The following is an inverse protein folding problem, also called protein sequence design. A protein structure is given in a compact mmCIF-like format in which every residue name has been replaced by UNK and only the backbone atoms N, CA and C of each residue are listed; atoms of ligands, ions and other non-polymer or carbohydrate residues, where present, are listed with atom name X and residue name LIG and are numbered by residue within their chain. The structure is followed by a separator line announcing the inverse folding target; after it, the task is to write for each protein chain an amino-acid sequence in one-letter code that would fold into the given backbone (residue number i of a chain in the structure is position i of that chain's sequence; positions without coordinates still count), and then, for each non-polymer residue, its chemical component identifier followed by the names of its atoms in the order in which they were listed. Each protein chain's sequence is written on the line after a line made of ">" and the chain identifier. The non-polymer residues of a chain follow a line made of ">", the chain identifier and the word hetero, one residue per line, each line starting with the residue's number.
data_IF_009645808387
#
_entry.id   IF_009645808387
#
_cell.length_a   1.000
_cell.length_b   1.000
_cell.length_c   1.000
_cell.angle_alpha   90.00
_cell.angle_beta   90.00
_cell.angle_gamma   90.00
#
_symmetry.space_group_name_H-M   'P 1'
#
loop_
_entity.id
_entity.type
_entity.pdbx_description
1 polymer ?
#
# COMPACT_ATOMS: atom_id res chain seq x y z
N UNK A 1 -14.61 21.05 36.59
CA UNK A 1 -14.55 19.99 37.75
C UNK A 1 -12.64 19.90 37.11
N UNK A 2 -11.46 19.51 37.65
CA UNK A 2 -10.35 19.20 37.63
C UNK A 2 -10.46 17.86 36.84
N UNK A 3 -9.53 17.64 36.16
CA UNK A 3 -9.43 16.13 35.48
C UNK A 3 -8.27 15.30 36.36
N UNK A 4 -9.32 14.13 37.20
CA UNK A 4 -8.48 12.78 37.75
C UNK A 4 -7.25 12.93 37.61
N UNK A 5 -6.28 12.64 38.59
CA UNK A 5 -4.61 12.27 38.06
C UNK A 5 -4.06 11.17 38.85
N UNK A 6 -3.11 11.14 38.80
CA UNK A 6 -2.57 9.56 39.82
C UNK A 6 -2.50 9.40 40.86
N UNK A 7 -2.39 10.94 41.24
CA UNK A 7 -2.02 10.92 42.29
C UNK A 7 -3.74 10.79 43.28
N UNK A 8 -4.66 11.58 42.52
CA UNK A 8 -6.14 11.14 42.86
C UNK A 8 -6.65 9.58 43.31
N UNK A 9 -5.95 8.85 42.27
CA UNK A 9 -6.44 7.63 42.24
C UNK A 9 -5.21 6.69 43.23
N UNK A 10 -3.75 7.21 43.62
CA UNK A 10 -3.36 7.19 44.56
C UNK A 10 -4.02 7.19 46.04
N UNK A 11 -4.14 8.31 46.08
CA UNK A 11 -4.88 8.41 47.41
C UNK A 11 -6.16 7.81 48.15
N UNK A 12 -7.30 7.56 46.71
CA UNK A 12 -8.32 6.46 46.74
C UNK A 12 -8.42 5.26 46.93
N UNK A 13 -7.31 4.68 46.43
CA UNK A 13 -6.57 3.48 47.02
C UNK A 13 -5.55 2.80 47.88
N UNK A 14 -5.12 4.06 48.62
CA UNK A 14 -4.10 3.81 49.38
C UNK A 14 -2.72 3.51 49.28
N UNK A 15 -2.23 4.00 48.03
CA UNK A 15 -1.13 2.87 47.88
C UNK A 15 -0.43 4.20 46.78
N UNK A 16 0.84 4.08 46.98
CA UNK A 16 2.07 4.79 46.07
C UNK A 16 1.55 5.41 44.48
N UNK A 17 1.72 6.65 43.76
CA UNK A 17 1.52 7.03 42.71
C UNK A 17 2.65 5.61 41.82
N UNK A 18 3.80 5.44 42.04
CA UNK A 18 4.39 3.99 41.52
C UNK A 18 3.41 2.47 41.29
N UNK A 19 2.70 2.22 42.45
CA UNK A 19 2.12 1.42 42.53
C UNK A 19 1.12 1.32 42.06
N UNK A 20 -0.19 2.21 41.88
CA UNK A 20 -1.27 2.89 41.09
C UNK A 20 -0.65 2.69 39.10
N UNK A 21 0.37 3.51 38.94
CA UNK A 21 0.96 2.90 37.73
C UNK A 21 1.48 1.65 36.91
N UNK A 22 2.08 0.71 37.85
CA UNK A 22 2.23 -0.63 37.80
C UNK A 22 1.19 -1.46 37.27
N UNK A 23 0.20 -1.09 38.45
CA UNK A 23 -1.06 -2.11 38.43
C UNK A 23 -1.97 -1.85 37.29
N UNK A 24 -2.46 -0.21 36.81
CA UNK A 24 -3.08 -0.19 35.56
C UNK A 24 -2.25 -1.01 34.43
N UNK A 25 -0.99 -1.06 34.36
CA UNK A 25 -0.30 -1.52 33.55
C UNK A 25 -0.25 -3.29 33.50
N UNK A 26 -1.01 -3.77 34.45
CA UNK A 26 -0.81 -5.01 34.43
C UNK A 26 0.87 -5.93 34.66
N UNK A 27 1.80 -4.82 35.61
CA UNK A 27 3.14 -5.28 35.83
C UNK A 27 3.24 -6.55 36.98
N UNK A 28 3.52 -7.58 36.50
CA UNK A 28 3.71 -8.85 37.71
C UNK A 28 4.20 -8.97 39.26
N UNK A 29 4.76 -7.54 39.33
CA UNK A 29 5.00 -7.29 41.09
C UNK A 29 3.91 -6.41 41.85
N UNK A 30 2.97 -6.60 41.36
CA UNK A 30 1.57 -6.03 41.91
C UNK A 30 0.80 -7.33 42.46
N UNK A 31 0.54 -7.58 43.47
CA UNK A 31 -0.61 -8.38 43.69
C UNK A 31 -1.76 -8.41 43.25
N UNK A 32 -2.54 -9.32 43.18
CA UNK A 32 -3.69 -9.20 42.79
C UNK A 32 -4.54 -8.16 43.17
N UNK A 33 -4.92 -8.26 44.64
CA UNK A 33 -5.59 -7.57 45.47
C UNK A 33 -5.61 -6.32 45.33
N UNK A 34 -4.13 -5.50 45.19
CA UNK A 34 -4.05 -4.32 45.02
C UNK A 34 -3.91 -3.59 43.85
N UNK A 35 -4.00 -4.53 42.69
CA UNK A 35 -4.85 -4.36 41.64
C UNK A 35 -6.35 -4.45 41.06
N UNK A 36 -6.97 -5.04 42.06
CA UNK A 36 -8.37 -4.61 41.90
C UNK A 36 -8.53 -3.52 43.10
N UNK A 37 -7.90 -3.62 44.20
CA UNK A 37 -8.17 -2.26 44.73
C UNK A 37 -7.81 -0.59 43.97
N UNK A 38 -6.57 -0.49 42.77
CA UNK A 38 -6.00 0.53 42.18
C UNK A 38 -7.53 0.48 41.27
N UNK A 39 -7.91 -0.56 39.87
CA UNK A 39 -8.89 -0.39 39.13
C UNK A 39 -9.69 0.39 40.00
N UNK A 40 -10.81 -0.38 41.11
CA UNK A 40 -11.43 0.29 41.67
C UNK A 40 -12.06 1.85 41.80
N UNK A 41 -10.48 1.91 42.49
CA UNK A 41 -10.33 3.93 42.71
C UNK A 41 -10.54 4.74 40.86
N UNK A 42 -9.56 3.76 40.18
CA UNK A 42 -9.97 4.81 38.67
C UNK A 42 -11.22 4.62 37.92
N UNK A 43 -11.76 3.39 38.23
CA UNK A 43 -13.13 3.33 37.76
C UNK A 43 -13.91 4.33 38.79
N UNK A 44 -13.76 4.80 39.49
CA UNK A 44 -14.83 5.40 40.72
C UNK A 44 -14.50 6.91 40.06
N UNK A 45 -13.09 7.48 39.81
CA UNK A 45 -12.84 8.31 38.95
C UNK A 45 -12.54 8.80 37.98
N UNK A 46 -13.12 7.96 37.71
CA UNK A 46 -12.95 8.13 35.70
C UNK A 46 -11.65 8.52 34.87
N UNK A 47 -11.11 7.80 35.77
CA UNK A 47 -9.39 8.07 35.54
C UNK A 47 -8.80 6.79 34.70
N UNK A 48 -8.38 7.05 33.82
CA UNK A 48 -7.29 6.54 32.90
C UNK A 48 -6.53 7.00 32.96
N UNK A 49 -5.15 5.89 32.69
CA UNK A 49 -3.68 6.49 32.29
C UNK A 49 -3.68 7.17 31.28
N UNK A 50 -2.90 7.91 31.14
CA UNK A 50 -3.06 8.69 29.83
C UNK A 50 -1.37 7.93 29.09
N UNK A 51 -1.61 7.74 27.57
CA UNK A 51 -0.91 6.58 26.94
C UNK A 51 0.49 7.68 26.77
N UNK A 52 0.29 8.46 26.74
CA UNK A 52 1.36 9.92 27.12
C UNK A 52 2.69 9.25 28.08
N UNK A 53 1.60 9.52 29.52
CA UNK A 53 2.41 8.70 30.46
C UNK A 53 2.66 7.62 30.71
N UNK A 54 2.08 6.54 30.03
CA UNK A 54 2.91 5.12 30.27
C UNK A 54 4.09 5.10 28.88
N UNK A 55 4.21 5.66 27.73
CA UNK A 55 4.85 5.78 26.91
C UNK A 55 5.98 6.60 27.46
N UNK A 56 5.75 7.69 28.56
CA UNK A 56 7.64 8.22 28.65
C UNK A 56 8.28 6.95 30.47
N UNK A 57 7.40 6.20 30.60
CA UNK A 57 7.92 5.56 31.79
C UNK A 57 7.88 4.25 30.66
N UNK A 58 7.77 3.73 30.02
CA UNK A 58 8.38 2.29 29.40
C UNK A 58 8.94 2.76 28.29
N UNK A 59 9.40 3.83 28.03
CA UNK A 59 10.37 4.43 26.74
C UNK A 59 9.92 4.14 25.34
N UNK A 60 8.60 3.59 25.58
CA UNK A 60 7.84 3.23 23.90
C UNK A 60 6.37 4.56 24.11
N UNK A 61 6.60 5.01 22.74
CA UNK A 61 5.66 5.86 22.68
C UNK A 61 4.17 5.42 21.63
N UNK A 62 4.01 3.73 22.04
CA UNK A 62 3.45 3.16 21.26
C UNK A 62 1.94 3.57 19.84
N UNK A 63 3.49 4.09 19.52
CA UNK A 63 2.60 4.72 18.06
C UNK A 63 3.62 4.25 16.94
N UNK A 64 3.02 3.92 15.58
CA UNK A 64 3.47 3.38 14.66
C UNK A 64 3.21 4.71 13.23
N UNK A 65 4.14 4.80 12.84
CA UNK A 65 3.95 5.71 11.42
C UNK A 65 3.54 4.89 10.46
N UNK A 66 2.31 5.29 9.28
CA UNK A 66 2.33 5.08 8.12
C UNK A 66 2.27 5.80 7.18
N UNK A 67 3.69 5.80 6.50
CA UNK A 67 3.64 6.77 5.52
C UNK A 67 3.39 6.01 4.18
N UNK A 68 2.63 6.89 3.51
CA UNK A 68 1.50 6.61 2.56
C UNK A 68 2.14 7.64 1.45
N UNK A 69 2.09 7.45 0.22
CA UNK A 69 2.11 7.90 -1.47
C UNK A 69 0.96 8.62 -1.40
N UNK A 70 0.22 9.57 -2.05
CA UNK A 70 -0.74 10.12 -2.29
C UNK A 70 -1.83 10.16 -1.31
N UNK A 71 -3.12 10.09 -1.73
CA UNK A 71 -4.60 10.15 -0.91
C UNK A 71 -4.74 9.09 0.33
N UNK A 72 -4.83 9.69 1.46
CA UNK A 72 -5.55 8.02 2.61
C UNK A 72 -6.72 7.87 2.08
N UNK A 73 -7.68 8.49 1.23
CA UNK A 73 -9.11 8.24 0.54
C UNK A 73 -8.61 7.29 -0.58
N UNK A 74 -7.60 7.11 -1.07
CA UNK A 74 -7.17 5.66 -2.38
C UNK A 74 -7.56 4.79 -1.82
N UNK A 75 -7.83 3.72 -2.55
CA UNK A 75 -8.53 2.11 -2.24
C UNK A 75 -7.58 1.48 -1.97
N UNK A 76 -6.20 1.55 -2.14
CA UNK A 76 -5.42 1.07 -1.90
C UNK A 76 -4.45 1.38 -0.38
N UNK A 77 -4.24 2.62 -0.64
CA UNK A 77 -3.69 3.09 0.62
C UNK A 77 -5.04 3.00 1.96
N UNK A 78 -6.20 3.30 2.22
CA UNK A 78 -7.56 2.77 3.14
C UNK A 78 -7.16 1.57 3.80
N UNK A 79 -6.68 0.08 2.38
CA UNK A 79 -7.45 -0.86 2.85
C UNK A 79 -5.97 -1.09 3.88
N UNK A 80 -5.15 -1.28 3.09
CA UNK A 80 -3.38 -0.91 4.19
C UNK A 80 -3.38 -0.72 5.20
N UNK A 81 -4.19 0.68 5.57
CA UNK A 81 -4.42 1.53 6.97
C UNK A 81 -5.46 0.41 7.32
N UNK A 82 -5.95 0.25 7.05
CA UNK A 82 -7.54 -0.99 8.17
C UNK A 82 -6.35 -2.45 8.75
N UNK A 83 -5.92 -3.18 7.18
CA UNK A 83 -5.15 -4.07 7.83
C UNK A 83 -4.20 -3.61 9.17
N UNK A 84 -3.48 -3.16 8.81
CA UNK A 84 -2.32 -2.67 10.02
C UNK A 84 -3.11 -2.36 11.39
N UNK A 85 -4.08 -1.34 10.93
CA UNK A 85 -4.97 -0.74 12.60
C UNK A 85 -5.54 -2.12 12.71
N UNK A 86 -5.99 -3.24 12.70
CA UNK A 86 -6.65 -4.62 12.80
C UNK A 86 -5.87 -4.99 13.71
N UNK A 87 -4.66 -5.15 13.72
CA UNK A 87 -3.26 -5.92 14.60
C UNK A 87 -2.50 -4.75 15.32
N UNK A 88 -2.36 -3.80 15.03
CA UNK A 88 -1.79 -3.01 16.23
C UNK A 88 -2.57 -2.28 17.17
N UNK A 89 -4.09 -1.42 16.88
CA UNK A 89 -5.10 -1.35 17.62
C UNK A 89 -4.95 -2.28 18.77
N UNK A 90 -5.45 -3.67 18.97
CA UNK A 90 -5.86 -4.52 20.24
C UNK A 90 -4.68 -4.58 20.95
N UNK A 91 -3.19 -4.32 20.63
CA UNK A 91 -2.13 -4.14 21.24
C UNK A 91 -1.66 -2.86 21.71
N UNK A 92 -2.41 -1.30 21.48
CA UNK A 92 -2.56 -0.83 22.22
C UNK A 92 -1.40 0.45 21.34
N UNK A 93 -0.84 0.39 19.96
CA UNK A 93 -0.88 0.67 19.60
C UNK A 93 -1.21 1.76 18.33
N UNK A 94 -1.36 3.44 18.79
CA UNK A 94 -1.96 4.03 17.78
C UNK A 94 -1.34 4.23 16.35
N UNK A 95 -1.99 3.90 15.41
CA UNK A 95 -1.63 3.98 13.66
C UNK A 95 -1.59 5.62 13.37
N UNK A 96 -0.71 5.93 13.03
CA UNK A 96 -0.59 7.59 12.93
C UNK A 96 0.09 7.77 11.26
N UNK A 97 -1.07 7.88 10.59
CA UNK A 97 -0.80 8.07 8.97
C UNK A 97 0.11 9.46 8.63
N UNK A 98 0.82 9.30 7.69
CA UNK A 98 1.30 10.79 7.38
C UNK A 98 1.16 10.33 5.79
N UNK A 99 1.17 11.60 4.73
CA UNK A 99 1.46 12.13 3.21
C UNK A 99 2.40 12.31 2.68
N UNK A 100 2.55 11.67 1.84
CA UNK A 100 4.04 11.97 1.00
C UNK A 100 3.36 12.55 -0.72
N UNK A 101 3.08 13.43 -1.11
CA UNK A 101 3.09 13.86 -2.12
C UNK A 101 3.67 14.37 -3.02
N UNK A 102 5.19 14.64 -2.65
CA UNK A 102 6.63 14.75 -3.60
C UNK A 102 7.69 14.73 -2.52
N UNK A 103 9.08 14.80 -3.60
CA UNK A 103 10.19 14.69 -2.84
C UNK A 103 10.27 15.60 -1.47
N UNK A 104 10.06 17.05 -1.64
CA UNK A 104 10.39 17.65 -0.52
C UNK A 104 9.52 17.33 0.52
N UNK A 105 8.32 16.99 0.51
CA UNK A 105 7.70 16.42 1.78
C UNK A 105 8.38 15.55 2.27
N UNK A 106 8.60 14.28 1.46
CA UNK A 106 9.51 12.75 1.81
C UNK A 106 10.41 13.42 2.80
N UNK A 107 11.49 14.47 2.00
CA UNK A 107 12.94 15.00 2.26
C UNK A 107 12.36 15.35 3.87
N UNK A 108 11.41 16.28 4.09
CA UNK A 108 10.95 17.68 5.52
C UNK A 108 10.57 16.48 6.19
N UNK A 109 9.94 15.02 5.79
CA UNK A 109 9.48 13.95 6.93
C UNK A 109 10.69 13.25 7.75
N UNK A 110 11.85 13.27 6.65
CA UNK A 110 12.50 12.28 7.43
C UNK A 110 13.94 13.02 8.06
N UNK A 111 14.18 14.56 7.70
CA UNK A 111 14.90 14.90 8.77
C UNK A 111 14.51 15.75 10.21
N UNK A 112 13.36 15.74 9.90
CA UNK A 112 12.09 15.90 11.39
C UNK A 112 12.32 14.66 12.15
N UNK A 113 12.03 13.26 11.35
CA UNK A 113 11.80 12.23 12.22
C UNK A 113 12.88 11.87 13.47
N UNK A 114 14.02 11.93 13.16
CA UNK A 114 15.02 11.52 14.25
C UNK A 114 14.65 12.30 15.45
N UNK A 115 14.50 13.68 15.19
CA UNK A 115 13.99 14.80 16.67
C UNK A 115 12.65 14.41 17.30
N UNK A 116 12.09 14.07 16.57
CA UNK A 116 10.26 14.06 16.88
C UNK A 116 10.13 12.75 17.98
N UNK A 117 11.35 11.66 17.73
CA UNK A 117 11.31 10.27 18.80
C UNK A 117 9.61 9.71 18.75
N UNK A 118 8.97 10.64 17.80
CA UNK A 118 7.34 10.14 18.25
C UNK A 118 6.38 8.68 17.71
N UNK A 119 7.79 7.77 17.13
CA UNK A 119 6.82 6.23 17.02
C UNK A 119 8.16 5.39 17.43
N UNK A 120 7.54 4.17 17.59
CA UNK A 120 8.55 3.07 18.10
C UNK A 120 8.96 1.92 16.56
N UNK A 121 8.21 2.42 15.30
CA UNK A 121 8.34 1.67 13.84
C UNK A 121 7.83 2.16 13.03
N UNK A 122 7.88 2.19 11.75
CA UNK A 122 7.28 3.22 10.82
C UNK A 122 7.05 1.47 9.61
N UNK A 123 5.89 2.10 9.48
CA UNK A 123 5.55 1.01 7.44
C UNK A 123 5.50 1.77 6.81
N UNK A 124 6.14 1.90 5.34
CA UNK A 124 5.77 2.43 4.35
C UNK A 124 5.54 1.94 3.19
N UNK A 125 4.34 2.65 2.36
CA UNK A 125 3.64 2.12 1.50
C UNK A 125 3.88 2.56 -0.18
N UNK A 126 3.97 1.82 -1.04
CA UNK A 126 4.14 1.74 -2.63
C UNK A 126 4.90 2.86 -2.79
N UNK A 127 6.01 3.04 -2.16
CA UNK A 127 7.46 3.84 -2.23
C UNK A 127 8.99 3.18 -2.19
N UNK A 128 9.59 3.33 -2.61
CA UNK A 128 10.89 2.80 -2.10
C UNK A 128 11.77 4.23 -1.72
N UNK A 129 12.05 3.95 -0.40
CA UNK A 129 13.15 4.74 0.26
C UNK A 129 14.69 4.59 -0.49
N UNK A 130 15.40 6.25 -0.35
CA UNK A 130 16.38 6.46 -0.70
C UNK A 130 17.76 6.03 0.26
N UNK A 131 18.79 5.52 -0.41
CA UNK A 131 19.91 5.51 0.86
C UNK A 131 20.26 6.08 1.55
N UNK A 132 20.18 7.37 1.41
CA UNK A 132 20.55 8.29 2.52
C UNK A 132 19.17 8.26 3.31
N UNK A 133 18.13 8.52 3.28
CA UNK A 133 16.67 7.93 4.16
C UNK A 133 16.75 6.42 5.45
N UNK A 134 17.23 5.68 4.60
CA UNK A 134 17.37 3.96 5.23
C UNK A 134 18.98 4.60 6.18
N UNK A 135 19.94 5.21 5.72
CA UNK A 135 20.83 4.91 6.98
C UNK A 135 20.51 6.32 7.63
N UNK A 136 19.32 7.36 7.76
CA UNK A 136 18.76 7.86 8.95
C UNK A 136 18.16 6.75 9.98
N UNK A 137 17.00 6.06 9.19
CA UNK A 137 16.70 5.03 10.26
C UNK A 137 17.19 4.59 10.58
N UNK A 138 18.54 3.68 10.19
CA UNK A 138 19.07 2.44 11.02
C UNK A 138 20.29 3.42 11.96
N UNK A 139 20.38 4.68 12.01
CA UNK A 139 20.75 6.03 12.67
C UNK A 139 19.67 5.88 14.07
N UNK A 140 19.24 6.08 14.45
CA UNK A 140 17.94 5.94 15.07
C UNK A 140 17.50 4.74 15.67
N UNK A 141 17.54 3.30 15.27
CA UNK A 141 17.37 2.38 15.32
C UNK A 141 15.90 1.94 15.43
N UNK A 142 14.90 2.79 14.56
CA UNK A 142 13.61 2.55 14.29
C UNK A 142 13.51 1.33 13.21
N UNK A 143 12.51 0.27 13.56
CA UNK A 143 11.92 -0.79 12.88
C UNK A 143 11.46 -0.39 11.46
N UNK A 144 11.26 -1.05 10.80
CA UNK A 144 11.05 -0.58 9.16
C UNK A 144 10.15 -1.52 8.18
N UNK A 145 9.48 -1.61 8.12
CA UNK A 145 8.36 -2.78 7.54
C UNK A 145 7.77 -2.06 5.71
N UNK A 146 8.03 -2.49 4.59
CA UNK A 146 7.98 -1.92 3.79
C UNK A 146 6.31 -2.74 2.86
N UNK A 147 5.39 -1.83 2.37
CA UNK A 147 4.18 -2.71 1.60
C UNK A 147 4.12 -2.50 0.30
N UNK A 148 4.01 -3.47 -0.51
CA UNK A 148 4.12 -2.99 -1.73
C UNK A 148 5.12 -2.14 -2.23
N UNK A 149 6.87 -2.08 -1.83
CA UNK A 149 7.45 -1.83 -2.07
C UNK A 149 8.39 -2.34 -3.34
N UNK A 150 9.25 -1.47 -4.02
CA UNK A 150 10.18 -2.35 -4.84
C UNK A 150 11.27 -3.09 -3.85
N UNK A 151 10.90 -4.38 -4.83
CA UNK A 151 11.68 -5.60 -4.00
C UNK A 151 13.28 -5.64 -4.15
N UNK A 152 13.72 -4.31 -4.31
CA UNK A 152 15.48 -4.27 -3.86
C UNK A 152 15.63 -4.68 -2.26
N UNK A 153 16.04 -5.67 -1.90
CA UNK A 153 16.62 -6.52 -0.40
C UNK A 153 17.66 -5.41 0.19
N UNK A 154 17.28 -5.07 1.71
CA UNK A 154 17.93 -4.24 1.91
C UNK A 154 17.97 -2.92 2.10
N UNK A 155 16.41 -2.24 2.10
CA UNK A 155 15.72 -1.02 2.47
C UNK A 155 14.85 -1.15 4.01
N UNK A 156 14.45 -2.11 4.14
CA UNK A 156 13.70 -2.84 5.00
C UNK A 156 14.10 -3.78 5.96
N UNK A 157 13.71 -3.66 7.34
CA UNK A 157 13.63 -5.23 8.44
C UNK A 157 13.02 -5.69 7.78
N UNK A 158 11.50 -5.23 7.04
CA UNK A 158 10.55 -6.44 6.93
C UNK A 158 10.41 -5.83 5.27
N UNK A 159 9.43 -7.29 4.43
CA UNK A 159 8.19 -6.33 3.58
C UNK A 159 7.32 -7.42 3.41
N UNK A 160 6.12 -6.95 2.41
CA UNK A 160 5.46 -7.81 1.68
C UNK A 160 4.89 -6.92 0.64
N UNK A 161 4.75 -7.55 -0.65
CA UNK A 161 4.73 -6.99 -1.45
C UNK A 161 3.75 -7.85 -2.96
N UNK A 162 3.00 -7.19 -3.45
CA UNK A 162 2.43 -8.36 -4.42
C UNK A 162 3.59 -8.86 -5.32
N UNK A 163 3.87 -9.98 -5.89
CA UNK A 163 4.98 -10.35 -7.48
C UNK A 163 4.35 -9.29 -8.54
N UNK A 164 4.95 -8.42 -8.92
CA UNK A 164 4.27 -7.72 -10.02
C UNK A 164 4.98 -8.36 -10.95
N UNK A 165 6.09 -8.90 -11.37
CA UNK A 165 6.38 -9.94 -12.06
C UNK A 165 5.53 -10.95 -12.72
N UNK A 166 5.44 -12.01 -11.60
CA UNK A 166 4.23 -12.55 -12.07
C UNK A 166 3.24 -12.31 -12.19
N UNK A 167 2.81 -11.37 -11.60
CA UNK A 167 1.47 -10.70 -12.42
C UNK A 167 1.40 -10.23 -13.59
N UNK A 168 2.21 -9.74 -13.84
CA UNK A 168 2.51 -9.30 -15.53
C UNK A 168 2.91 -10.44 -16.31
N UNK A 169 3.76 -10.99 -16.17
CA UNK A 169 3.91 -12.54 -16.70
C UNK A 169 2.51 -12.82 -16.83
N UNK A 170 1.50 -13.16 -15.78
CA UNK A 170 0.28 -13.78 -16.35
C UNK A 170 -0.47 -13.15 -17.17
N UNK A 171 -0.53 -11.59 -17.10
CA UNK A 171 -1.17 -11.18 -17.85
C UNK A 171 -0.83 -11.09 -19.73
N UNK A 172 0.35 -11.15 -19.70
CA UNK A 172 0.53 -11.14 -20.91
C UNK A 172 0.57 -12.35 -21.53
N UNK A 173 0.23 -13.70 -20.96
CA UNK A 173 0.09 -15.25 -21.09
C UNK A 173 -1.23 -14.90 -21.62
N UNK A 174 -1.86 -14.82 -20.46
CA UNK A 174 -3.85 -14.70 -21.01
C UNK A 174 -3.79 -13.76 -22.15
N UNK A 175 -3.31 -12.60 -22.62
CA UNK A 175 -3.60 -11.93 -23.63
C UNK A 175 -3.50 -12.76 -25.22
N UNK A 176 -2.36 -13.18 -24.95
CA UNK A 176 -1.98 -14.01 -26.03
C UNK A 176 -2.38 -15.38 -26.15
N UNK A 177 -2.77 -16.52 -24.86
CA UNK A 177 -3.76 -17.40 -24.79
C UNK A 177 -5.14 -16.74 -25.31
N UNK A 178 -5.42 -15.82 -25.51
CA UNK A 178 -6.55 -14.86 -26.40
C UNK A 178 -6.27 -14.67 -27.62
N UNK A 179 -5.25 -14.76 -28.38
CA UNK A 179 -4.80 -14.54 -29.66
C UNK A 179 -4.21 -13.11 -30.16
N UNK A 180 -4.58 -12.54 -28.82
CA UNK A 180 -3.71 -10.95 -28.61
C UNK A 180 -2.03 -11.32 -29.24
N UNK A 181 -1.61 -10.09 -30.08
CA UNK A 181 -0.37 -10.19 -30.60
C UNK A 181 0.36 -9.29 -30.76
N UNK A 182 -0.51 -7.83 -30.72
CA UNK A 182 -0.11 -6.67 -30.49
C UNK A 182 -1.16 -5.70 -29.19
N UNK A 183 -0.02 -6.06 -27.90
CA UNK A 183 -0.98 -5.68 -26.63
C UNK A 183 0.02 -3.87 -26.27
N UNK A 184 -0.85 -3.35 -25.68
CA UNK A 184 0.17 -1.89 -24.50
C UNK A 184 -0.08 -2.25 -23.36
N UNK A 185 0.85 -1.58 -22.74
CA UNK A 185 0.60 -1.24 -21.40
C UNK A 185 0.58 0.39 -20.76
N UNK A 186 -0.48 0.71 -20.36
CA UNK A 186 -0.95 2.23 -19.58
C UNK A 186 -0.59 2.19 -18.65
N UNK A 187 0.12 3.49 -18.39
CA UNK A 187 0.86 3.79 -17.37
C UNK A 187 0.51 5.69 -16.31
N UNK A 188 0.19 6.02 -15.40
CA UNK A 188 0.74 7.43 -15.52
C UNK A 188 1.92 7.84 -15.21
N UNK A 189 2.02 9.07 -15.46
CA UNK A 189 3.59 9.40 -15.67
C UNK A 189 4.35 9.53 -13.70
N UNK A 190 5.65 9.58 -13.54
CA UNK A 190 5.67 8.85 -12.57
C UNK A 190 7.55 9.81 -12.41
N UNK A 191 7.26 10.44 -11.80
CA UNK A 191 8.78 11.63 -11.18
C UNK A 191 9.86 10.87 -10.88
N UNK A 192 10.76 11.20 -11.93
CA UNK A 192 12.12 10.26 -11.91
C UNK A 192 12.86 10.84 -10.94
N UNK A 193 12.90 11.29 -10.14
CA UNK A 193 13.28 11.31 -8.20
C UNK A 193 12.61 10.47 -7.38
N UNK A 194 11.16 9.93 -7.42
CA UNK A 194 10.42 8.81 -6.96
C UNK A 194 10.45 7.36 -7.42
N UNK A 195 10.89 6.53 -7.22
CA UNK A 195 10.40 5.07 -7.64
C UNK A 195 8.97 4.36 -6.63
N UNK A 196 8.03 4.55 -7.55
CA UNK A 196 7.03 3.29 -7.00
C UNK A 196 6.80 2.35 -7.60
N UNK A 197 5.88 1.41 -6.52
CA UNK A 197 5.41 0.05 -6.87
C UNK A 197 4.74 -0.12 -8.12
N UNK A 198 4.20 0.89 -8.89
CA UNK A 198 3.36 0.81 -10.23
C UNK A 198 4.99 0.76 -11.41
N UNK A 199 5.52 2.21 -11.11
CA UNK A 199 7.20 1.43 -11.82
C UNK A 199 7.35 -0.06 -12.15
N UNK A 200 7.31 -0.88 -11.26
CA UNK A 200 8.07 -2.11 -11.63
C UNK A 200 6.52 -3.17 -12.41
N UNK A 201 5.25 -2.42 -12.47
CA UNK A 201 4.43 -3.02 -13.40
C UNK A 201 5.13 -3.00 -14.86
N UNK A 202 5.34 -1.51 -14.84
CA UNK A 202 5.45 -1.22 -16.75
C UNK A 202 6.26 -2.24 -16.95
N UNK A 203 7.91 -2.03 -15.98
CA UNK A 203 9.10 -2.75 -16.36
C UNK A 203 8.46 -4.47 -16.76
N UNK A 204 7.94 -4.98 -15.52
CA UNK A 204 7.93 -6.35 -15.60
C UNK A 204 7.05 -6.71 -16.55
N UNK A 205 5.93 -5.55 -17.24
CA UNK A 205 5.13 -5.75 -18.55
C UNK A 205 6.19 -6.25 -19.76
N UNK A 206 6.91 -5.09 -19.70
CA UNK A 206 8.02 -5.06 -20.81
C UNK A 206 8.62 -5.96 -21.04
N UNK A 207 9.45 -6.75 -19.74
CA UNK A 207 10.13 -8.12 -19.83
C UNK A 207 9.36 -9.02 -19.85
N UNK A 208 7.83 -9.50 -19.35
CA UNK A 208 7.57 -10.31 -20.32
C UNK A 208 7.06 -10.62 -21.44
N UNK A 209 6.58 -8.99 -22.20
CA UNK A 209 6.10 -9.28 -23.15
C UNK A 209 7.44 -9.67 -24.03
N UNK A 210 8.83 -9.02 -23.96
CA UNK A 210 10.11 -9.30 -24.74
C UNK A 210 10.41 -10.69 -24.34
N UNK A 211 10.15 -11.38 -23.22
CA UNK A 211 10.23 -13.07 -23.36
C UNK A 211 9.15 -13.84 -24.08
N UNK A 212 8.32 -13.24 -24.81
CA UNK A 212 6.87 -13.88 -25.79
C UNK A 212 7.59 -12.88 -27.23
N UNK A 213 8.63 -12.67 -27.51
CA UNK A 213 8.55 -11.72 -28.35
C UNK A 213 8.64 -12.69 -29.72
N UNK A 214 9.53 -13.89 -29.38
CA UNK A 214 9.88 -14.85 -30.35
C UNK A 214 8.34 -15.82 -31.00
N UNK A 215 7.53 -15.53 -30.16
CA UNK A 215 6.09 -16.12 -30.75
C UNK A 215 5.19 -14.95 -31.14
N UNK A 216 5.82 -14.07 -31.72
CA UNK A 216 5.17 -12.57 -32.13
C UNK A 216 4.47 -11.80 -31.76
N UNK A 217 4.77 -11.87 -30.22
CA UNK A 217 4.25 -10.28 -29.62
C UNK A 217 5.09 -9.02 -29.91
N UNK A 218 4.16 -8.16 -30.25
CA UNK A 218 4.62 -7.27 -30.42
C UNK A 218 4.16 -5.84 -29.10
N UNK A 219 4.46 -5.13 -28.42
CA UNK A 219 3.99 -3.99 -27.57
C UNK A 219 4.56 -3.13 -27.52
N UNK A 220 3.81 -2.05 -26.92
CA UNK A 220 3.89 -1.04 -26.73
C UNK A 220 3.79 -0.26 -25.23
N UNK A 221 4.62 0.73 -24.68
CA UNK A 221 4.31 1.63 -23.06
C UNK A 221 3.76 2.62 -23.57
N UNK A 222 2.61 3.39 -23.11
CA UNK A 222 2.10 4.23 -23.29
C UNK A 222 1.72 5.19 -21.81
N UNK A 223 2.78 5.75 -21.16
CA UNK A 223 2.85 6.43 -20.85
C UNK A 223 2.34 7.88 -20.86
N UNK A 224 1.30 8.52 -19.81
CA UNK A 224 1.00 10.17 -19.38
C UNK A 224 2.20 10.87 -19.90
N UNK A 225 1.80 12.31 -20.29
CA UNK A 225 2.56 13.14 -20.52
C UNK A 225 3.08 13.91 -18.65
N UNK A 226 4.20 14.16 -18.58
CA UNK A 226 4.72 15.18 -17.36
C UNK A 226 3.78 16.04 -17.24
N UNK A 227 3.42 16.10 -15.63
CA UNK A 227 2.25 16.92 -14.98
C UNK A 227 3.16 17.09 -13.69
N UNK A 228 2.81 18.50 -13.33
CA UNK A 228 3.03 19.31 -12.05
C UNK A 228 1.87 19.01 -11.10
N UNK A 229 0.83 18.28 -11.24
CA UNK A 229 0.24 18.01 -10.31
C UNK A 229 -0.94 17.04 -10.52
N UNK A 230 -1.34 15.68 -9.92
CA UNK A 230 -2.30 14.89 -10.16
C UNK A 230 -3.26 14.97 -11.01
N UNK A 231 -3.33 14.83 -11.95
CA UNK A 231 -4.25 14.32 -13.19
C UNK A 231 -5.56 13.56 -12.66
N UNK A 232 -6.89 14.05 -12.90
CA UNK A 232 -7.74 13.39 -12.85
C UNK A 232 -7.66 12.13 -13.46
N UNK A 233 -9.00 10.99 -13.29
CA UNK A 233 -8.49 9.61 -13.83
C UNK A 233 -9.05 9.72 -15.02
N UNK A 234 -10.20 10.47 -15.18
CA UNK A 234 -10.60 10.78 -16.75
C UNK A 234 -9.38 11.50 -17.55
N UNK A 235 -8.75 12.15 -17.29
CA UNK A 235 -8.27 13.26 -17.84
C UNK A 235 -6.83 12.51 -18.32
N UNK A 236 -6.10 11.45 -17.23
CA UNK A 236 -5.24 10.56 -17.24
C UNK A 236 -5.55 9.47 -18.75
N UNK A 237 -6.77 8.89 -18.86
CA UNK A 237 -7.43 8.17 -19.56
C UNK A 237 -7.78 8.65 -20.76
N UNK A 238 -8.07 9.81 -21.36
CA UNK A 238 -7.91 11.09 -22.26
C UNK A 238 -6.82 10.83 -22.82
N UNK A 239 -5.48 11.37 -21.80
CA UNK A 239 -4.56 11.19 -23.07
C UNK A 239 -4.10 9.86 -23.63
N UNK A 240 -4.01 8.69 -22.57
CA UNK A 240 -3.88 7.48 -22.94
C UNK A 240 -4.51 7.55 -23.80
N UNK A 241 -5.64 7.25 -24.25
CA UNK A 241 -6.83 6.90 -25.44
C UNK A 241 -6.03 7.73 -26.24
N UNK A 242 -5.55 9.11 -26.33
CA UNK A 242 -4.91 10.17 -27.51
C UNK A 242 -3.75 8.82 -28.33
N UNK A 243 -2.40 9.06 -27.04
CA UNK A 243 -1.48 8.00 -27.57
C UNK A 243 -2.11 6.62 -28.29
N UNK A 244 -3.03 5.81 -27.70
CA UNK A 244 -2.87 4.29 -27.92
C UNK A 244 -3.58 4.51 -29.34
N UNK A 245 -4.45 5.70 -29.69
CA UNK A 245 -5.21 5.69 -31.28
C UNK A 245 -4.02 6.43 -32.22
N UNK A 246 -2.93 7.15 -31.79
CA UNK A 246 -2.30 7.31 -32.37
C UNK A 246 -0.94 6.88 -32.64
N UNK A 247 -1.06 5.15 -32.67
CA UNK A 247 -0.09 3.95 -32.94
C UNK A 247 -0.20 3.97 -34.17
N UNK A 248 0.92 3.86 -34.84
CA UNK A 248 0.54 2.95 -36.34
C UNK A 248 0.11 1.80 -36.37
N UNK A 249 0.05 0.77 -35.77
CA UNK A 249 -0.62 -0.09 -35.28
C UNK A 249 -1.46 -0.51 -34.07
N UNK A 250 -2.82 -0.31 -33.85
CA UNK A 250 -3.49 -0.02 -32.93
C UNK A 250 -3.40 -1.47 -31.95
N UNK A 251 -2.67 -1.64 -30.88
CA UNK A 251 -3.46 -2.69 -30.34
C UNK A 251 -4.56 -3.04 -29.81
N UNK A 252 -4.77 -4.56 -29.66
CA UNK A 252 -5.77 -5.25 -29.61
C UNK A 252 -6.11 -5.36 -28.44
N UNK A 253 -5.44 -5.54 -27.24
CA UNK A 253 -5.44 -5.59 -25.55
C UNK A 253 -4.48 -4.47 -25.33
N UNK A 254 -4.94 -3.85 -24.40
CA UNK A 254 -4.37 -2.83 -23.08
C UNK A 254 -4.48 -3.58 -22.13
N UNK A 255 -3.15 -3.81 -20.68
CA UNK A 255 -2.66 -3.99 -19.70
C UNK A 255 -3.13 -2.47 -19.34
N UNK A 256 -3.52 -2.32 -17.90
CA UNK A 256 -3.60 -0.63 -17.17
C UNK A 256 -3.15 -0.84 -15.83
N UNK A 257 -2.38 -0.32 -15.61
CA UNK A 257 -1.70 0.09 -14.22
C UNK A 257 -2.32 -0.23 -12.58
N UNK A 258 -4.00 0.33 -13.36
CA UNK A 258 -4.55 0.56 -11.91
C UNK A 258 -6.05 0.34 -12.51
N UNK A 259 -7.34 -0.17 -11.37
CA UNK A 259 -8.62 -0.34 -12.21
C UNK A 259 -9.58 0.90 -12.25
N UNK A 260 -9.30 1.68 -11.80
CA UNK A 260 -9.37 3.08 -11.68
C UNK A 260 -9.27 3.83 -12.94
N UNK A 261 -8.12 3.73 -13.34
CA UNK A 261 -7.70 4.26 -14.93
C UNK A 261 -7.85 3.54 -16.13
N UNK A 262 -8.39 1.81 -15.65
CA UNK A 262 -8.89 0.89 -16.62
C UNK A 262 -10.13 1.38 -17.09
N UNK A 263 -11.05 1.53 -15.87
CA UNK A 263 -12.55 1.66 -16.20
C UNK A 263 -12.72 3.18 -16.79
N UNK A 264 -11.99 3.83 -16.51
CA UNK A 264 -12.07 5.59 -17.12
C UNK A 264 -11.28 5.29 -18.77
N UNK A 265 -10.00 4.23 -18.98
CA UNK A 265 -9.57 4.03 -19.87
C UNK A 265 -11.20 3.67 -21.09
N UNK A 266 -11.83 2.48 -20.28
CA UNK A 266 -13.10 1.88 -21.29
C UNK A 266 -13.90 2.93 -21.43
N UNK A 267 -13.98 4.05 -20.92
CA UNK A 267 -14.86 4.71 -21.05
C UNK A 267 -14.61 5.53 -21.71
N UNK A 268 -13.39 6.06 -22.14
CA UNK A 268 -12.61 6.96 -23.23
C UNK A 268 -12.62 6.01 -24.72
N UNK A 269 -13.13 5.11 -24.91
CA UNK A 269 -12.52 4.16 -25.51
C UNK A 269 -13.78 3.56 -26.07
N UNK A 270 -14.96 4.05 -25.51
CA UNK A 270 -16.23 4.19 -26.32
C UNK A 270 -16.77 5.14 -26.66
N UNK A 271 -16.35 6.19 -26.00
CA UNK A 271 -16.65 7.49 -26.48
C UNK A 271 -15.76 7.60 -28.14
N UNK A 272 -15.15 7.02 -28.40
CA UNK A 272 -14.29 7.04 -29.83
C UNK A 272 -14.85 5.85 -30.89
N UNK A 273 -16.14 5.04 -29.96
CA UNK A 273 -16.61 4.12 -30.66
C UNK A 273 -15.97 3.02 -30.66
N UNK A 274 -15.13 2.71 -29.71
CA UNK A 274 -14.39 1.18 -29.71
C UNK A 274 -15.22 0.25 -28.74
N UNK A 275 -15.72 -0.45 -29.13
CA UNK A 275 -15.95 -1.63 -28.58
C UNK A 275 -15.21 -2.23 -27.37
N UNK A 276 -15.23 -2.52 -26.10
CA UNK A 276 -14.78 -3.41 -25.32
C UNK A 276 -15.11 -4.65 -24.78
N UNK A 277 -15.37 -5.81 -25.34
CA UNK A 277 -13.75 -6.51 -25.38
C UNK A 277 -13.44 -6.79 -26.91
N UNK A 278 -14.68 -6.10 -27.69
CA UNK A 278 -14.65 -6.69 -29.23
C UNK A 278 -13.46 -6.06 -29.60
N UNK A 279 -13.72 -5.03 -29.71
CA UNK A 279 -12.39 -3.78 -30.87
C UNK A 279 -11.19 -3.71 -29.89
N UNK A 280 -11.41 -3.76 -28.72
CA UNK A 280 -10.57 -3.96 -27.81
C UNK A 280 -10.45 -4.56 -26.31
N UNK A 281 -9.41 -5.14 -25.88
CA UNK A 281 -9.60 -5.78 -24.42
C UNK A 281 -8.73 -4.68 -23.63
N UNK A 282 -9.30 -5.20 -22.06
CA UNK A 282 -8.16 -4.31 -21.23
C UNK A 282 -8.65 -5.05 -19.87
N UNK A 283 -8.15 -4.80 -19.38
CA UNK A 283 -6.95 -5.99 -18.12
C UNK A 283 -6.82 -4.95 -17.14
N UNK A 284 -7.55 -4.63 -16.24
CA UNK A 284 -7.17 -4.15 -14.80
C UNK A 284 -5.90 -4.06 -13.93
N UNK A 285 -5.50 -3.60 -12.64
CA UNK A 285 -5.11 -4.43 -11.85
C UNK A 285 -5.57 -3.53 -10.53
N UNK A 286 -5.63 -4.45 -9.58
CA UNK A 286 -6.42 -3.96 -8.01
C UNK A 286 -7.08 -5.00 -7.52
N UNK A 287 -8.45 -5.21 -8.38
CA UNK A 287 -9.48 -5.83 -8.28
C UNK A 287 -10.22 -5.28 -7.09
N UNK A 288 -10.31 -3.65 -6.72
CA UNK A 288 -10.91 -2.79 -6.57
C UNK A 288 -12.34 -3.45 -6.20
N UNK A 289 -13.32 -3.32 -5.46
CA UNK A 289 -14.87 -2.89 -5.90
C UNK A 289 -15.46 -2.51 -7.01
N UNK A 290 -14.91 -1.31 -7.82
CA UNK A 290 -15.62 -0.52 -8.79
C UNK A 290 -15.08 -1.62 -9.89
N UNK A 291 -13.88 -2.63 -9.63
CA UNK A 291 -13.74 -3.19 -10.81
C UNK A 291 -15.04 -4.42 -10.91
N UNK A 292 -15.67 -4.68 -9.80
CA UNK A 292 -16.29 -6.02 -10.11
C UNK A 292 -17.68 -5.44 -10.63
N UNK A 293 -18.36 -3.86 -10.44
CA UNK A 293 -19.23 -2.99 -10.67
C UNK A 293 -18.91 -2.74 -12.04
N UNK A 294 -18.30 -2.22 -12.85
CA UNK A 294 -17.75 -2.11 -14.27
C UNK A 294 -17.44 -3.62 -14.88
N UNK A 295 -17.43 -4.91 -14.32
CA UNK A 295 -17.12 -5.86 -15.20
C UNK A 295 -16.07 -6.16 -15.61
N UNK A 296 -14.77 -5.42 -15.40
CA UNK A 296 -13.02 -5.32 -15.58
C UNK A 296 -12.76 -6.63 -15.31
N UNK A 297 -11.80 -7.39 -16.38
CA UNK A 297 -10.71 -8.28 -15.93
C UNK A 297 -9.50 -7.47 -15.30
N UNK A 298 -9.53 -8.12 -14.29
CA UNK A 298 -8.26 -7.48 -13.71
C UNK A 298 -7.27 -8.45 -13.04
N UNK A 299 -6.07 -8.18 -12.27
CA UNK A 299 -5.12 -8.82 -11.54
C UNK A 299 -5.27 -8.21 -9.68
N UNK A 300 -6.29 -9.13 -9.09
CA UNK A 300 -6.49 -8.81 -7.96
C UNK A 300 -5.00 -8.64 -6.74
N UNK A 301 -4.56 -7.70 -6.24
CA UNK A 301 -4.10 -7.83 -4.74
C UNK A 301 -5.52 -7.37 -3.63
N UNK A 302 -4.43 -8.15 -2.37
CA UNK A 302 -5.33 -7.99 -1.09
C UNK A 302 -4.94 -6.66 -0.48
N UNK A 303 -5.28 -5.42 -0.47
CA UNK A 303 -4.20 -4.17 0.38
C UNK A 303 -4.74 -4.77 1.79
N UNK A 304 -5.48 -4.87 2.35
CA UNK A 304 -6.03 -5.09 3.94
C UNK A 304 -5.11 -6.26 4.80
N UNK A 305 -5.24 -7.15 4.07
CA UNK A 305 -4.03 -8.59 4.03
C UNK A 305 -2.55 -8.02 3.60
N UNK A 306 -2.32 -7.51 3.16
CA UNK A 306 -0.44 -6.73 2.91
C UNK A 306 -0.84 -6.13 4.42
N UNK A 307 -1.25 -5.11 4.55
CA UNK A 307 -1.52 -4.33 5.79
C UNK A 307 -1.35 -4.97 7.25
N UNK A 308 -2.12 -6.43 7.34
CA UNK A 308 -1.91 -7.29 8.34
C UNK A 308 -1.04 -7.98 8.16
N UNK A 309 -0.23 -8.44 7.52
CA UNK A 309 1.07 -8.65 7.70
C UNK A 309 2.17 -7.93 7.63
N UNK A 310 2.40 -6.69 7.61
CA UNK A 310 2.75 -5.69 7.95
C UNK A 310 2.55 -5.55 9.58
N UNK A 311 1.49 -5.22 9.78
CA UNK A 311 1.54 -4.92 11.17
C UNK A 311 1.94 -6.20 11.82
N UNK A 312 1.71 -7.76 11.39
CA UNK A 312 2.04 -8.80 12.50
C UNK A 312 3.74 -8.56 12.52
N UNK A 313 4.56 -8.23 11.70
CA UNK A 313 6.00 -8.11 11.28
C UNK A 313 6.30 -6.95 11.86
N UNK A 314 5.88 -5.83 12.26
CA UNK A 314 6.03 -4.87 13.24
C UNK A 314 6.03 -5.43 14.59
N UNK A 315 5.04 -5.95 15.03
CA UNK A 315 4.86 -6.46 16.22
C UNK A 315 6.37 -7.50 16.64
N UNK A 316 6.46 -8.19 15.60
CA UNK A 316 7.44 -9.19 15.90
C UNK A 316 9.25 -8.64 15.82
N UNK A 317 9.34 -7.57 15.12
CA UNK A 317 10.45 -6.54 15.11
C UNK A 317 10.37 -6.01 16.29
N UNK A 318 9.15 -5.10 17.08
CA UNK A 318 9.08 -4.86 18.25
C UNK A 318 9.50 -5.48 19.53
N UNK A 319 9.31 -6.86 20.03
CA UNK A 319 9.33 -8.20 20.23
C UNK A 319 10.54 -8.40 20.35
N UNK A 320 11.21 -8.34 19.60
CA UNK A 320 13.17 -8.18 19.17
C UNK A 320 12.82 -10.31 18.66
N UNK A 321 11.33 -10.55 18.02
CA UNK A 321 11.36 -11.87 17.36
C UNK A 321 11.73 -12.19 16.09
N UNK A 322 12.17 -13.43 15.90
CA UNK A 322 12.84 -13.43 14.77
C UNK A 322 12.15 -13.47 13.62
N UNK A 323 12.03 -13.25 12.61
CA UNK A 323 11.10 -12.81 11.09
C UNK A 323 11.14 -14.16 10.46
N UNK A 324 10.61 -15.58 10.59
CA UNK A 324 11.03 -16.57 9.17
C UNK A 324 10.92 -16.18 7.56
N UNK A 325 10.02 -15.39 7.57
CA UNK A 325 10.05 -14.80 6.39
C UNK A 325 10.02 -13.31 6.10
N UNK A 326 11.43 -12.35 6.44
CA UNK A 326 11.10 -10.91 6.61
C UNK A 326 10.82 -10.25 5.18
N UNK A 327 11.13 -10.69 4.35
CA UNK A 327 10.57 -10.37 2.66
C UNK A 327 9.92 -11.08 2.22
N UNK A 328 8.39 -11.17 2.00
CA UNK A 328 7.62 -11.96 1.63
C UNK A 328 7.08 -11.30 -0.06
N UNK A 329 6.33 -12.15 -0.48
CA UNK A 329 5.73 -11.84 -1.90
C UNK A 329 4.68 -12.68 -1.85
N UNK A 330 3.54 -11.64 -2.07
CA UNK A 330 1.94 -12.67 -2.51
C UNK A 330 1.89 -12.95 -3.96
N UNK A 331 1.33 -14.26 -4.26
CA UNK A 331 0.89 -14.21 -5.33
C UNK A 331 -0.29 -13.78 -5.93
N UNK A 332 -0.30 -12.95 -7.17
CA UNK A 332 -1.19 -12.39 -8.23
C UNK A 332 -2.20 -13.48 -8.26
N UNK A 333 -3.33 -12.67 -8.37
CA UNK A 333 -4.29 -13.86 -8.76
C UNK A 333 -5.36 -12.85 -9.85
N UNK A 334 -5.35 -13.43 -11.23
CA UNK A 334 -6.19 -13.60 -12.28
C UNK A 334 -7.63 -13.12 -12.23
N UNK A 335 -8.46 -12.45 -12.50
CA UNK A 335 -9.84 -12.07 -12.20
C UNK A 335 -10.35 -12.01 -13.33
N UNK A 336 -10.66 -12.95 -14.04
CA UNK A 336 -11.78 -12.63 -15.78
C UNK A 336 -13.62 -12.05 -15.50
N UNK A 337 -13.57 -10.63 -16.13
CA UNK A 337 -15.05 -10.37 -16.44
C UNK A 337 -15.15 -10.15 -18.00
N UNK A 338 -15.69 -9.22 -18.02
CA UNK A 338 -16.24 -9.04 -19.69
C UNK A 338 -15.51 -7.80 -20.46
N UNK A 339 -14.31 -7.91 -19.99
CA UNK A 339 -13.67 -6.20 -20.62
C UNK A 339 -12.41 -7.31 -21.31
N UNK A 340 -12.10 -8.69 -21.27
CA UNK A 340 -11.02 -9.42 -22.01
C UNK A 340 -11.97 -10.19 -23.23
N UNK A 341 -11.54 -10.67 -24.17
CA UNK A 341 -12.04 -11.82 -25.16
C UNK A 341 -11.26 -11.86 -25.90
N UNK A 342 -11.54 -13.22 -26.78
CA UNK A 342 -10.61 -13.97 -28.24
C UNK A 342 -10.83 -13.08 -29.28
N UNK A 343 -9.06 -13.02 -29.77
CA UNK A 343 -9.78 -12.39 -31.31
C UNK A 343 -10.27 -13.09 -32.10
N UNK A 344 -11.28 -12.93 -32.74
CA UNK A 344 -12.02 -13.83 -33.82
C UNK A 344 -10.90 -13.24 -34.63
N UNK A 345 -10.14 -15.03 -35.00
CA UNK A 345 -9.97 -14.91 -36.35
C UNK A 345 -10.13 -14.55 -37.81
N UNK A 346 -11.62 -14.19 -37.91
CA UNK A 346 -12.54 -13.86 -38.98
C UNK A 346 -12.89 -12.14 -39.29
N UNK A 347 -12.65 -11.56 -38.58
CA UNK A 347 -12.67 -10.26 -38.97
C UNK A 347 -11.43 -9.58 -39.35
N UNK A 348 -11.17 -9.80 -40.98
CA UNK A 348 -10.67 -8.65 -41.74
C UNK A 348 -10.96 -7.36 -41.25
N UNK A 349 -10.08 -6.45 -40.87
CA UNK A 349 -10.62 -4.96 -40.91
C UNK A 349 -11.30 -4.37 -41.82
N UNK A 350 -12.62 -3.96 -41.52
CA UNK A 350 -13.23 -3.01 -42.58
C UNK A 350 -12.42 -1.82 -42.92
N UNK A 351 -12.32 -2.23 -44.18
CA UNK A 351 -11.84 -1.07 -45.44
C UNK A 351 -12.11 0.41 -44.72
#
# INVERSE_FOLDING_TARGET
>A
MAKPTIANVAELAGVSQATVSRALRGATNVTEETRIKVQRAADQLNFTLSKSASALASGKTMRVILLVSGKLNEWFNSGVLQGVYEELAPVGYDVTPAFITDRSELDRFFSQLPKSRNADAIIISSFQLMPAMRDQLQAIDLPTVGVNVPTESGYFDASISIDNFSAMTMAVRLLRSLGHTNIAFCSDYIPADMVYNTSQRTQAFADAAQANATDGITFSLLTADAHDAPLSKSDLASQLTAKLLSLPERPTAVCVETDQVAIALVKELRKQQLNVPEDISVLGFDDAEIAQAADLSTIRQEPIELGRIAGRKVLQLLRNEPLEHPHELQDPLLVLRNTTSRIDSGAAPAE
#
